data_IF_166740311946
#
_entry.id   IF_166740311946
#
_cell.length_a   1.000
_cell.length_b   1.000
_cell.length_c   1.000
_cell.angle_alpha   90.00
_cell.angle_beta   90.00
_cell.angle_gamma   90.00
#
_symmetry.space_group_name_H-M   'P 1'
#
loop_
_entity.id
_entity.type
_entity.pdbx_description
1 polymer ?
#
# COMPACT_ATOMS: atom_id res chain seq x y z
N UNK A 1 -9.82 -0.55 7.85
CA UNK A 1 -9.58 0.00 6.32
C UNK A 1 -10.67 -0.69 5.52
N UNK A 2 -11.01 -0.59 4.24
CA UNK A 2 -11.05 -1.55 3.31
C UNK A 2 -11.21 -1.41 1.76
N UNK A 3 -10.98 -2.43 1.45
CA UNK A 3 -9.64 -2.62 0.41
C UNK A 3 -10.35 -3.77 -0.41
N UNK A 4 -10.25 -3.57 -1.92
CA UNK A 4 -10.46 -5.04 -2.73
C UNK A 4 -9.21 -5.20 -4.04
N UNK A 5 -8.85 -6.14 -4.64
CA UNK A 5 -8.41 -5.98 -5.84
C UNK A 5 -8.37 -7.41 -6.72
N UNK A 6 -8.73 -7.62 -7.71
CA UNK A 6 -8.48 -8.94 -8.35
C UNK A 6 -6.76 -9.32 -8.40
N UNK A 7 -7.04 -10.39 -7.72
CA UNK A 7 -5.47 -11.41 -7.56
C UNK A 7 -4.71 -11.59 -8.92
N UNK A 8 -3.66 -11.48 -8.89
CA UNK A 8 -3.02 -11.33 -10.52
C UNK A 8 -3.59 -10.62 -11.83
N UNK A 9 -4.48 -9.37 -11.26
CA UNK A 9 -5.25 -8.82 -12.58
C UNK A 9 -4.28 -8.00 -12.84
N UNK A 10 -2.52 -7.80 -12.42
CA UNK A 10 -2.04 -7.17 -13.61
C UNK A 10 -1.43 -6.64 -15.07
N UNK A 11 -1.70 -8.11 -15.47
CA UNK A 11 -1.73 -8.14 -16.92
C UNK A 11 -3.08 -8.61 -17.51
N UNK A 12 -4.18 -8.05 -16.56
CA UNK A 12 -5.31 -8.57 -17.31
C UNK A 12 -6.64 -6.96 -17.83
N UNK A 13 -7.34 -7.35 -18.43
CA UNK A 13 -8.61 -6.12 -18.50
C UNK A 13 -9.06 -5.68 -16.56
N UNK A 14 -8.61 -6.74 -15.63
CA UNK A 14 -9.15 -6.69 -14.49
C UNK A 14 -8.08 -5.67 -13.44
N UNK A 15 -6.80 -5.34 -14.20
CA UNK A 15 -5.62 -4.57 -13.29
C UNK A 15 -6.43 -3.49 -12.37
N UNK A 16 -7.18 -3.21 -11.70
CA UNK A 16 -8.16 -2.53 -11.07
C UNK A 16 -7.67 -2.43 -8.87
N UNK A 17 -7.58 -2.11 -8.60
CA UNK A 17 -7.78 -2.09 -6.57
C UNK A 17 -8.40 -0.63 -6.65
N UNK A 18 -9.03 -1.29 -5.40
CA UNK A 18 -10.19 0.19 -4.64
C UNK A 18 -9.74 0.04 -3.13
N UNK A 19 -9.58 1.24 -2.51
CA UNK A 19 -8.85 1.22 -1.34
C UNK A 19 -9.98 2.13 -0.42
N UNK A 20 -10.31 2.26 0.74
CA UNK A 20 -10.85 3.04 1.59
C UNK A 20 -9.73 3.88 2.18
N UNK A 21 -9.75 5.23 2.41
CA UNK A 21 -8.63 6.28 3.15
C UNK A 21 -9.65 6.55 4.11
N UNK A 22 -9.19 6.71 5.62
CA UNK A 22 -10.08 7.68 6.55
C UNK A 22 -9.23 9.07 6.47
N UNK A 23 -8.25 9.96 5.70
CA UNK A 23 -7.45 10.97 5.87
C UNK A 23 -6.72 10.74 7.14
N UNK A 24 -7.19 10.44 8.45
CA UNK A 24 -7.00 10.19 9.47
C UNK A 24 -5.49 9.66 10.48
N UNK A 25 -5.37 8.49 9.44
CA UNK A 25 -4.51 7.39 10.09
C UNK A 25 -3.40 7.24 8.79
N UNK A 26 -4.20 7.99 7.90
CA UNK A 26 -3.49 7.79 5.92
C UNK A 26 -3.79 6.09 5.81
N UNK A 27 -5.03 5.35 6.08
CA UNK A 27 -5.31 4.11 5.85
C UNK A 27 -4.83 3.43 4.44
N UNK A 28 -5.69 4.71 3.38
CA UNK A 28 -4.88 4.69 2.32
C UNK A 28 -3.81 4.10 2.13
N UNK A 29 -2.78 4.50 2.44
CA UNK A 29 -1.29 4.22 1.96
C UNK A 29 -1.06 2.49 1.92
N UNK A 30 -1.08 2.34 3.06
CA UNK A 30 -1.08 0.29 3.46
C UNK A 30 -2.43 -0.28 2.33
N UNK A 31 -3.48 0.11 2.52
CA UNK A 31 -4.24 -0.34 1.56
C UNK A 31 -4.21 -0.16 0.32
N UNK A 32 -3.56 0.72 -0.46
CA UNK A 32 -2.77 0.84 -1.96
C UNK A 32 -1.68 -0.41 -1.73
N UNK A 33 -0.80 -0.71 -1.43
CA UNK A 33 0.27 -1.50 -0.98
C UNK A 33 -0.42 -2.80 -1.08
N UNK A 34 -1.42 -2.92 -0.32
CA UNK A 34 -1.97 -4.77 -0.05
C UNK A 34 -2.54 -4.71 -1.62
N UNK A 35 -2.97 -3.73 -1.83
CA UNK A 35 -3.90 -4.19 -3.06
C UNK A 35 -3.24 -4.11 -4.49
N UNK A 36 -1.97 -3.68 -4.10
CA UNK A 36 -0.77 -3.70 -5.51
C UNK A 36 -0.31 -5.25 -4.99
N UNK A 37 0.09 -5.27 -4.35
CA UNK A 37 0.80 -6.65 -4.24
C UNK A 37 -0.46 -7.92 -4.64
N UNK A 38 -1.71 -7.96 -4.31
CA UNK A 38 -2.61 -8.97 -4.39
C UNK A 38 -2.55 -8.77 -5.92
N UNK A 39 -2.48 -7.59 -6.58
CA UNK A 39 -3.08 -7.51 -8.02
C UNK A 39 -1.58 -7.99 -9.16
N UNK A 40 -0.41 -8.02 -8.05
CA UNK A 40 0.88 -8.33 -8.78
C UNK A 40 0.96 -10.14 -8.30
N UNK A 41 0.52 -10.48 -7.25
CA UNK A 41 -0.05 -11.80 -7.41
C UNK A 41 0.61 -12.58 -6.12
N UNK A 42 1.04 -11.24 -5.08
CA UNK A 42 1.50 -11.83 -3.92
C UNK A 42 0.22 -12.45 -3.05
N UNK A 43 0.20 -13.74 -2.22
CA UNK A 43 -0.93 -14.09 -1.29
C UNK A 43 -0.97 -14.01 0.10
N UNK A 44 -2.09 -13.80 0.72
CA UNK A 44 -2.38 -13.15 1.81
C UNK A 44 -1.57 -14.52 2.91
N UNK A 45 -1.12 -13.74 3.75
CA UNK A 45 -0.52 -14.64 4.72
C UNK A 45 -1.07 -15.22 5.70
N UNK A 46 -2.33 -16.89 5.07
CA UNK A 46 -2.75 -17.77 5.69
C UNK A 46 -2.50 -18.84 5.97
N UNK A 47 -0.82 -19.28 6.31
CA UNK A 47 -0.33 -20.26 6.96
C UNK A 47 -0.19 -20.32 8.14
N UNK A 48 -1.61 -20.59 8.43
CA UNK A 48 -1.48 -20.80 10.59
C UNK A 48 -0.55 -21.53 11.26
N UNK A 49 0.33 -22.57 10.19
CA UNK A 49 1.10 -23.44 10.71
C UNK A 49 2.66 -22.83 10.41
N UNK A 50 2.85 -21.66 10.35
CA UNK A 50 4.10 -21.03 9.79
C UNK A 50 3.78 -19.60 10.21
N UNK A 51 4.54 -19.23 11.89
CA UNK A 51 4.77 -18.10 12.63
C UNK A 51 5.49 -17.55 11.81
N UNK A 52 5.40 -15.97 11.52
CA UNK A 52 5.39 -14.89 10.76
C UNK A 52 4.75 -14.95 8.83
N UNK A 53 3.35 -16.00 9.00
CA UNK A 53 2.92 -15.96 8.01
C UNK A 53 1.69 -16.34 7.95
N UNK A 54 1.30 -15.91 8.90
CA UNK A 54 -0.04 -15.96 9.27
C UNK A 54 -1.44 -14.53 9.42
N UNK A 55 -2.51 -15.17 9.38
CA UNK A 55 -3.25 -13.62 9.41
C UNK A 55 -3.14 -12.57 10.34
N UNK A 56 -2.25 -12.70 11.81
CA UNK A 56 -2.59 -12.08 12.73
C UNK A 56 -1.00 -11.57 13.26
N UNK A 57 0.38 -12.30 12.36
CA UNK A 57 1.43 -11.48 12.40
C UNK A 57 1.67 -9.93 12.09
N UNK A 58 0.91 -9.73 11.09
CA UNK A 58 0.75 -7.77 11.47
C UNK A 58 1.34 -7.49 10.05
N UNK A 59 1.75 -8.16 9.23
CA UNK A 59 2.88 -7.44 8.22
C UNK A 59 1.63 -7.26 6.96
N UNK A 60 2.19 -6.64 5.83
CA UNK A 60 1.54 -5.91 4.84
C UNK A 60 0.15 -7.09 4.37
N UNK A 61 0.95 -7.94 4.08
CA UNK A 61 -0.63 -9.36 3.37
C UNK A 61 -0.98 -10.39 4.24
N UNK A 62 -0.97 -9.70 5.29
CA UNK A 62 -1.35 -10.73 6.91
C UNK A 62 -2.73 -10.79 7.17
N UNK A 63 -3.54 -9.40 6.58
CA UNK A 63 -5.13 -9.61 6.17
C UNK A 63 -5.34 -8.61 5.81
N UNK A 64 -6.68 -8.69 4.63
CA UNK A 64 -7.14 -7.93 4.07
C UNK A 64 -7.98 -6.99 4.28
N UNK A 65 -7.09 -5.70 3.85
CA UNK A 65 -8.37 -4.45 4.44
C UNK A 65 -7.89 -4.42 6.03
N UNK A 66 -7.73 -5.00 6.58
CA UNK A 66 -7.03 -4.57 8.06
C UNK A 66 -5.98 -3.64 8.20
N UNK A 67 -6.33 -2.71 9.48
CA UNK A 67 -4.54 -2.13 9.88
C UNK A 67 -3.16 -3.21 10.02
N UNK A 68 -2.33 -2.85 9.26
CA UNK A 68 -0.70 -3.74 9.29
C UNK A 68 -0.28 -2.84 10.25
N UNK A 69 0.41 -3.49 11.42
CA UNK A 69 0.97 -3.67 12.60
C UNK A 69 2.50 -3.30 11.55
N UNK A 70 3.13 -3.89 10.99
CA UNK A 70 4.62 -3.57 10.15
C UNK A 70 4.70 -3.36 8.89
N UNK A 71 5.48 -2.22 8.37
CA UNK A 71 5.27 -1.99 7.09
C UNK A 71 6.37 -2.46 6.10
N UNK A 72 6.04 -3.65 6.46
CA UNK A 72 7.11 -4.39 5.53
C UNK A 72 6.26 -5.83 5.34
N UNK A 73 6.65 -6.79 4.59
CA UNK A 73 6.08 -7.43 3.53
C UNK A 73 7.05 -9.13 4.73
N UNK A 74 6.10 -9.79 5.28
CA UNK A 74 6.20 -11.16 5.82
C UNK A 74 7.83 -11.87 4.83
N UNK A 75 8.14 -12.93 5.11
CA UNK A 75 9.03 -13.59 4.92
C UNK A 75 8.55 -14.25 3.36
N UNK A 76 6.99 -14.80 3.54
CA UNK A 76 6.46 -15.74 2.93
C UNK A 76 6.12 -14.81 1.23
N UNK A 77 5.71 -13.63 2.11
CA UNK A 77 5.35 -12.90 0.86
C UNK A 77 6.45 -12.06 -0.41
N UNK A 78 7.76 -12.24 0.50
CA UNK A 78 8.77 -11.78 -0.10
C UNK A 78 8.88 -12.83 -1.02
N UNK A 79 9.04 -14.39 -0.54
CA UNK A 79 9.21 -15.44 -1.37
C UNK A 79 8.59 -15.77 -2.70
N UNK A 80 7.30 -15.24 -2.57
CA UNK A 80 6.46 -15.09 -3.74
C UNK A 80 6.76 -14.17 -5.02
N UNK A 81 7.42 -13.22 -4.10
CA UNK A 81 7.90 -11.76 -4.97
C UNK A 81 8.97 -12.43 -5.90
N UNK A 82 9.66 -13.12 -5.22
CA UNK A 82 11.22 -13.53 -6.27
C UNK A 82 10.73 -14.93 -7.10
N UNK A 83 10.01 -15.53 -7.14
CA UNK A 83 9.35 -16.50 -7.17
C UNK A 83 8.67 -16.38 -8.48
N UNK A 84 7.42 -15.78 -8.45
CA UNK A 84 6.38 -15.61 -9.28
C UNK A 84 6.30 -14.08 -9.95
N UNK A 85 6.55 -12.81 -9.45
CA UNK A 85 6.47 -11.75 -9.46
C UNK A 85 7.13 -11.32 -10.50
N UNK A 86 8.76 -11.85 -9.91
CA UNK A 86 9.67 -11.46 -10.66
C UNK A 86 9.65 -12.39 -12.28
N UNK A 87 9.30 -13.43 -11.66
CA UNK A 87 9.32 -14.12 -13.46
C UNK A 87 8.21 -13.68 -14.24
N UNK A 88 7.58 -13.70 -14.16
CA UNK A 88 6.43 -12.87 -14.71
C UNK A 88 6.46 -11.67 -15.06
N UNK A 89 7.37 -10.69 -14.46
CA UNK A 89 7.42 -9.21 -14.98
C UNK A 89 8.72 -9.69 -16.33
N UNK A 90 9.26 -10.52 -16.23
CA UNK A 90 10.36 -10.84 -17.36
C UNK A 90 10.12 -11.19 -18.37
N UNK A 91 8.60 -11.90 -18.20
CA UNK A 91 8.36 -13.33 -19.78
C UNK A 91 7.20 -12.49 -19.99
N UNK A 92 6.35 -11.04 -19.48
CA UNK A 92 5.30 -10.37 -19.90
C UNK A 92 5.31 -8.70 -20.26
N UNK A 93 4.72 -8.29 -21.50
CA UNK A 93 4.95 -7.32 -21.94
C UNK A 93 4.18 -6.18 -21.13
N UNK A 94 3.43 -6.61 -20.73
CA UNK A 94 2.41 -5.38 -19.56
C UNK A 94 3.00 -4.63 -18.48
N UNK A 95 4.05 -5.00 -17.83
CA UNK A 95 4.60 -4.05 -16.57
C UNK A 95 5.46 -3.81 -17.51
N UNK A 96 4.76 -2.08 -17.14
CA UNK A 96 5.47 -0.70 -17.56
C UNK A 96 6.99 -0.71 -16.73
N UNK A 97 7.78 -1.22 -16.83
CA UNK A 97 9.24 -1.17 -16.42
C UNK A 97 9.77 0.30 -16.59
N UNK A 98 9.53 0.97 -17.68
CA UNK A 98 9.93 2.18 -17.84
C UNK A 98 9.25 2.90 -17.49
N UNK A 99 8.91 3.66 -16.21
CA UNK A 99 7.92 4.91 -16.04
C UNK A 99 9.14 6.05 -16.31
N UNK A 100 8.35 6.46 -17.51
CA UNK A 100 9.00 8.00 -18.07
C UNK A 100 8.01 9.21 -17.26
N UNK A 101 8.82 9.15 -16.12
CA UNK A 101 8.37 10.46 -15.00
C UNK A 101 8.34 9.41 -13.62
N UNK A 102 9.15 10.17 -12.55
CA UNK A 102 8.99 9.84 -11.24
C UNK A 102 7.81 10.75 -11.47
N UNK A 103 6.74 10.40 -10.49
CA UNK A 103 4.99 11.09 -10.45
C UNK A 103 6.36 12.47 -8.98
N UNK A 104 6.38 13.86 -9.10
CA UNK A 104 7.15 14.51 -8.76
C UNK A 104 6.81 14.23 -7.17
N UNK A 105 7.23 13.14 -6.27
CA UNK A 105 7.51 12.95 -5.11
C UNK A 105 7.54 13.80 -3.96
N UNK A 106 6.90 14.30 -3.05
CA UNK A 106 7.34 15.52 -1.73
C UNK A 106 9.12 14.45 -1.85
N UNK A 107 9.66 15.20 -1.40
CA UNK A 107 11.22 14.96 -1.07
C UNK A 107 10.69 15.30 0.88
N UNK A 108 9.63 15.66 0.86
CA UNK A 108 9.28 15.79 2.68
C UNK A 108 8.28 14.74 2.70
N UNK A 109 8.63 13.98 3.86
CA UNK A 109 8.12 12.84 4.71
C UNK A 109 6.61 13.17 4.21
N UNK A 110 5.12 12.40 4.69
CA UNK A 110 3.58 12.63 4.40
C UNK A 110 3.56 13.57 6.06
N UNK A 111 4.49 12.81 7.17
CA UNK A 111 4.07 13.65 8.39
C UNK A 111 4.59 15.10 8.36
N UNK A 112 6.12 15.55 7.79
CA UNK A 112 6.39 17.21 7.60
C UNK A 112 4.84 17.63 7.00
N UNK A 113 4.45 17.48 5.46
CA UNK A 113 4.37 17.87 4.69
C UNK A 113 2.55 18.08 5.65
N UNK A 114 1.81 17.23 6.22
CA UNK A 114 0.50 17.43 6.93
C UNK A 114 0.87 18.24 8.20
N UNK A 115 1.67 18.11 8.95
CA UNK A 115 2.11 18.89 10.17
C UNK A 115 2.26 20.18 9.75
N UNK A 116 2.79 20.00 9.08
CA UNK A 116 3.12 21.83 8.48
C UNK A 116 1.92 22.89 7.94
N UNK A 117 0.92 21.93 7.33
CA UNK A 117 -0.17 22.52 6.90
C UNK A 117 -1.42 22.92 7.74
N UNK A 118 -1.64 21.93 8.85
CA UNK A 118 -2.28 21.86 9.92
C UNK A 118 -1.51 23.00 10.58
N UNK A 119 -0.83 22.87 10.71
CA UNK A 119 0.25 24.41 11.63
C UNK A 119 -0.47 26.04 11.24
N UNK A 120 -0.09 26.03 10.12
CA UNK A 120 -0.57 26.94 8.97
C UNK A 120 -1.93 27.35 9.21
N UNK A 121 -2.98 26.09 8.74
CA UNK A 121 -4.30 26.82 9.47
C UNK A 121 -4.79 26.81 10.40
N UNK A 122 -4.19 26.26 11.71
CA UNK A 122 -4.71 26.46 13.08
C UNK A 122 -4.13 28.14 13.47
N UNK A 123 -3.04 28.81 12.97
CA UNK A 123 -2.53 29.90 12.97
C UNK A 123 -3.71 31.20 12.22
N UNK A 124 -3.93 30.59 10.97
CA UNK A 124 -4.96 31.27 10.16
C UNK A 124 -6.45 31.76 11.24
N UNK A 125 -6.95 30.81 11.53
CA UNK A 125 -7.88 29.68 12.23
C UNK A 125 -8.14 31.45 13.37
N UNK A 126 -6.88 31.39 14.55
CA UNK A 126 -6.57 31.99 15.36
C UNK A 126 -6.50 33.65 15.28
N UNK A 127 -5.85 33.72 13.75
CA UNK A 127 -5.60 34.98 13.64
C UNK A 127 -7.71 35.85 13.40
N UNK A 128 -7.94 35.16 12.77
CA UNK A 128 -9.56 35.48 12.70
C UNK A 128 -10.66 35.35 13.30
N UNK A 129 -10.14 34.66 14.33
CA UNK A 129 -11.28 34.96 15.75
C UNK A 129 -10.42 35.60 16.69
N UNK A 130 -9.67 36.84 16.31
CA UNK A 130 -9.28 37.57 17.03
C UNK A 130 -9.75 39.01 16.17
N UNK A 131 -10.27 38.89 15.64
CA UNK A 131 -10.76 40.20 15.14
C UNK A 131 -12.36 40.45 15.45
#
# INVERSE_FOLDING_TARGET
MKAASYAYGVCSRRKVALGSDDGKTFSGVPAAVQQIANLLGIQWDEKRDRKGCTPDDGYIMSRNGEHTLYPSFSECSKNVWEFRVQISMAMSQCYILNMSLPVNASLRTPYDFFCIARKALQKIITLTETE
#
